data_IF_454073259410
#
_entry.id   IF_454073259410
#
_cell.length_a   1.000
_cell.length_b   1.000
_cell.length_c   1.000
_cell.angle_alpha   90.00
_cell.angle_beta   90.00
_cell.angle_gamma   90.00
#
_symmetry.space_group_name_H-M   'P 1'
#
loop_
_entity.id
_entity.type
_entity.pdbx_description
1 polymer ?
#
# COMPACT_ATOMS: atom_id res chain seq x y z
N UNK A 1 -27.50 -26.56 -65.49
CA UNK A 1 -27.39 -27.60 -65.86
C UNK A 1 -27.56 -28.56 -64.48
N UNK A 2 -27.86 -29.13 -63.97
CA UNK A 2 -28.35 -30.21 -63.21
C UNK A 2 -27.01 -30.52 -62.75
N UNK A 3 -26.32 -30.83 -61.89
CA UNK A 3 -24.94 -31.48 -61.63
C UNK A 3 -24.79 -32.98 -61.85
N UNK A 4 -23.80 -33.48 -62.71
CA UNK A 4 -23.54 -35.27 -62.90
C UNK A 4 -23.17 -35.84 -62.02
N UNK A 5 -24.11 -36.94 -62.17
CA UNK A 5 -24.27 -38.08 -60.73
C UNK A 5 -22.54 -38.33 -60.39
N UNK A 6 -21.90 -37.85 -60.91
CA UNK A 6 -20.72 -38.34 -60.51
C UNK A 6 -19.76 -37.35 -60.03
N UNK A 7 -20.08 -36.01 -60.30
CA UNK A 7 -19.78 -34.74 -59.60
C UNK A 7 -20.55 -34.98 -58.10
N UNK A 8 -21.17 -35.40 -58.25
CA UNK A 8 -22.33 -35.85 -56.53
C UNK A 8 -21.47 -36.66 -55.98
N UNK A 9 -21.40 -37.64 -56.62
CA UNK A 9 -20.62 -38.54 -56.15
C UNK A 9 -19.22 -38.55 -55.26
N UNK A 10 -18.14 -37.77 -56.03
CA UNK A 10 -16.98 -36.94 -55.65
C UNK A 10 -17.12 -35.81 -54.65
N UNK A 11 -18.24 -35.05 -54.39
CA UNK A 11 -18.29 -34.00 -53.31
C UNK A 11 -18.81 -34.60 -52.35
N UNK A 12 -19.72 -35.70 -52.10
CA UNK A 12 -19.69 -36.39 -51.25
C UNK A 12 -18.84 -37.45 -50.46
N UNK A 13 -17.82 -38.12 -51.15
CA UNK A 13 -16.50 -38.94 -50.89
C UNK A 13 -15.53 -37.95 -49.92
N UNK A 14 -15.62 -36.55 -51.01
CA UNK A 14 -14.47 -35.40 -50.16
C UNK A 14 -15.04 -34.96 -48.88
N UNK A 15 -16.40 -34.66 -48.79
CA UNK A 15 -17.13 -34.77 -47.52
C UNK A 15 -16.65 -35.07 -46.49
N UNK A 16 -16.87 -36.71 -46.94
CA UNK A 16 -16.91 -37.54 -45.55
C UNK A 16 -15.45 -38.48 -45.14
N UNK A 17 -14.70 -37.71 -46.06
CA UNK A 17 -12.74 -37.37 -45.89
C UNK A 17 -12.89 -36.76 -44.44
N UNK A 18 -13.58 -35.24 -45.64
CA UNK A 18 -12.94 -34.04 -44.11
C UNK A 18 -13.80 -34.35 -42.74
N UNK A 19 -15.13 -34.91 -43.02
CA UNK A 19 -15.78 -35.29 -41.71
C UNK A 19 -14.96 -36.34 -40.93
N UNK A 20 -14.29 -37.49 -41.55
CA UNK A 20 -13.68 -38.04 -40.79
C UNK A 20 -11.92 -38.32 -39.93
N UNK A 21 -11.43 -36.72 -40.79
CA UNK A 21 -10.55 -36.41 -40.49
C UNK A 21 -10.86 -35.14 -39.28
N UNK A 22 -11.90 -34.51 -39.08
CA UNK A 22 -12.32 -33.41 -38.06
C UNK A 22 -12.67 -33.77 -37.05
N UNK A 23 -13.19 -35.62 -37.20
CA UNK A 23 -13.07 -36.87 -36.16
C UNK A 23 -12.50 -36.67 -35.32
N UNK A 24 -11.00 -36.88 -36.07
CA UNK A 24 -9.83 -37.93 -35.77
C UNK A 24 -8.88 -36.40 -34.55
N UNK A 25 -9.39 -35.34 -35.23
CA UNK A 25 -8.61 -33.82 -34.89
C UNK A 25 -9.11 -33.96 -33.54
N UNK A 26 -10.35 -34.16 -33.41
CA UNK A 26 -11.77 -33.29 -32.13
C UNK A 26 -10.96 -34.68 -31.25
N UNK A 27 -10.46 -36.33 -31.25
CA UNK A 27 -10.38 -36.95 -30.50
C UNK A 27 -9.15 -37.04 -29.94
N UNK A 28 -8.05 -36.61 -30.91
CA UNK A 28 -6.89 -35.34 -30.21
C UNK A 28 -6.47 -34.51 -29.50
N UNK A 29 -7.42 -33.53 -29.87
CA UNK A 29 -7.70 -32.42 -28.89
C UNK A 29 -7.85 -32.86 -27.25
N UNK A 30 -9.50 -33.55 -27.97
CA UNK A 30 -10.04 -34.18 -26.54
C UNK A 30 -8.78 -35.13 -25.58
N UNK A 31 -8.30 -35.89 -25.76
CA UNK A 31 -6.88 -36.77 -25.69
C UNK A 31 -6.02 -35.86 -24.45
N UNK A 32 -5.63 -34.45 -25.21
CA UNK A 32 -4.82 -33.88 -24.86
C UNK A 32 -5.27 -32.81 -23.58
N UNK A 33 -6.34 -32.98 -23.84
CA UNK A 33 -7.15 -31.60 -22.56
C UNK A 33 -6.88 -32.77 -21.32
N UNK A 34 -7.58 -33.95 -21.54
CA UNK A 34 -7.89 -34.88 -20.42
C UNK A 34 -6.66 -35.03 -19.76
N UNK A 35 -5.65 -35.16 -20.67
CA UNK A 35 -4.13 -35.65 -20.13
C UNK A 35 -3.21 -34.33 -19.20
N UNK A 36 -3.61 -33.33 -19.94
CA UNK A 36 -3.79 -32.03 -19.63
C UNK A 36 -4.22 -31.80 -17.92
N UNK A 37 -5.51 -31.69 -18.07
CA UNK A 37 -6.31 -31.96 -16.89
C UNK A 37 -5.73 -33.19 -15.79
N UNK A 38 -5.71 -34.36 -15.86
CA UNK A 38 -5.22 -35.68 -14.95
C UNK A 38 -3.81 -34.93 -14.52
N UNK A 39 -2.46 -34.22 -15.62
CA UNK A 39 -1.32 -33.75 -15.13
C UNK A 39 -1.92 -32.16 -14.11
N UNK A 40 -2.82 -31.81 -14.02
CA UNK A 40 -2.86 -30.19 -13.09
C UNK A 40 -3.33 -30.88 -12.17
N UNK A 41 -4.31 -32.03 -12.37
CA UNK A 41 -5.13 -32.35 -10.62
C UNK A 41 -4.13 -33.47 -9.93
N UNK A 42 -3.20 -34.47 -11.03
CA UNK A 42 -1.96 -34.91 -9.64
C UNK A 42 -1.28 -33.74 -9.09
N UNK A 43 -0.54 -32.34 -9.91
CA UNK A 43 -0.24 -31.77 -9.01
C UNK A 43 -0.82 -30.68 -7.66
N UNK A 44 -2.17 -30.38 -7.96
CA UNK A 44 -3.01 -30.37 -7.24
C UNK A 44 -2.97 -30.95 -5.79
N UNK A 45 -2.96 -32.52 -6.03
CA UNK A 45 -3.11 -33.02 -5.15
C UNK A 45 -1.98 -33.10 -4.54
N UNK A 46 -0.79 -33.54 -4.78
CA UNK A 46 0.58 -33.35 -4.51
C UNK A 46 0.52 -32.24 -3.57
N UNK A 47 0.24 -31.39 -3.89
CA UNK A 47 0.07 -29.63 -2.97
C UNK A 47 -0.36 -29.85 -1.75
N UNK A 48 -1.75 -30.35 -2.24
CA UNK A 48 -2.71 -30.54 -1.06
C UNK A 48 -2.10 -31.24 -0.02
N UNK A 49 -1.85 -32.83 -0.43
CA UNK A 49 -0.63 -33.91 0.64
C UNK A 49 -0.09 -32.90 1.25
N UNK A 50 1.04 -31.69 0.85
CA UNK A 50 2.27 -31.27 1.75
C UNK A 50 1.31 -29.94 2.31
N UNK A 51 0.32 -29.54 2.17
CA UNK A 51 -0.27 -28.81 2.72
C UNK A 51 -0.92 -29.24 4.14
N UNK A 52 -1.60 -30.67 4.05
CA UNK A 52 -2.16 -31.45 5.03
C UNK A 52 -0.99 -31.86 6.22
N UNK A 53 0.27 -32.39 5.50
CA UNK A 53 1.33 -32.78 6.34
C UNK A 53 1.69 -31.45 7.38
N UNK A 54 1.71 -29.98 6.46
CA UNK A 54 2.05 -29.02 7.53
C UNK A 54 1.44 -28.49 8.79
N UNK A 55 -0.11 -28.88 8.29
CA UNK A 55 -1.49 -28.67 9.02
C UNK A 55 -1.12 -29.64 10.64
N UNK A 56 -0.78 -30.67 10.24
CA UNK A 56 -0.76 -31.47 11.24
C UNK A 56 0.51 -31.57 12.27
N UNK A 57 1.68 -30.98 11.61
CA UNK A 57 2.58 -30.45 12.39
C UNK A 57 2.59 -29.21 12.85
N UNK A 58 1.56 -28.35 12.81
CA UNK A 58 1.09 -27.53 13.31
C UNK A 58 0.23 -27.89 14.67
N UNK A 59 -0.58 -28.95 14.15
CA UNK A 59 -1.36 -29.29 15.25
C UNK A 59 -0.69 -29.73 16.66
N UNK A 60 0.18 -30.54 15.83
CA UNK A 60 1.45 -31.21 17.25
C UNK A 60 2.58 -30.37 17.89
N UNK A 61 2.40 -29.19 17.49
CA UNK A 61 3.30 -27.91 18.29
C UNK A 61 2.34 -27.11 18.54
N UNK A 62 0.89 -27.30 18.47
CA UNK A 62 -0.11 -26.58 19.43
C UNK A 62 -0.29 -27.62 20.86
N UNK A 63 -0.32 -29.06 20.39
CA UNK A 63 -0.37 -29.35 21.15
C UNK A 63 0.62 -29.63 22.29
N UNK A 64 1.82 -29.64 22.03
CA UNK A 64 3.24 -29.76 22.75
C UNK A 64 2.81 -28.44 23.74
N UNK A 65 2.75 -26.75 22.97
CA UNK A 65 2.57 -25.89 23.81
C UNK A 65 1.25 -26.32 24.89
N UNK A 66 0.65 -26.34 24.30
CA UNK A 66 -0.93 -26.60 25.12
C UNK A 66 -0.09 -27.59 26.67
N UNK A 67 0.23 -28.68 26.21
CA UNK A 67 0.84 -29.65 27.59
C UNK A 67 2.02 -28.70 28.56
N UNK A 68 2.82 -27.89 27.69
CA UNK A 68 3.65 -27.21 28.06
C UNK A 68 3.04 -26.24 29.39
N UNK A 69 2.25 -25.56 28.93
CA UNK A 69 1.17 -24.78 29.68
C UNK A 69 0.72 -25.09 30.84
N UNK A 70 0.06 -26.23 30.32
CA UNK A 70 -0.49 -27.07 31.24
C UNK A 70 0.17 -27.46 32.21
N UNK A 71 1.70 -28.14 32.17
CA UNK A 71 2.34 -28.38 33.26
C UNK A 71 2.91 -27.11 34.00
N UNK A 72 3.06 -26.08 33.76
CA UNK A 72 3.45 -24.77 34.05
C UNK A 72 2.37 -24.61 35.02
N UNK A 73 0.95 -24.18 34.54
CA UNK A 73 -0.15 -24.09 35.24
C UNK A 73 -0.28 -24.96 36.65
N UNK A 74 -0.03 -26.67 36.61
CA UNK A 74 -0.03 -27.04 37.69
C UNK A 74 1.20 -27.09 38.39
N UNK A 75 2.55 -26.50 38.05
CA UNK A 75 3.29 -25.96 39.21
C UNK A 75 3.18 -24.83 39.26
N UNK A 76 2.79 -23.81 38.93
CA UNK A 76 1.68 -23.00 39.55
C UNK A 76 1.54 -23.01 40.95
N UNK A 77 -0.04 -23.74 40.15
CA UNK A 77 -0.70 -24.17 41.31
C UNK A 77 -0.11 -25.32 42.48
N UNK A 78 0.50 -25.86 42.24
CA UNK A 78 1.33 -26.66 43.34
C UNK A 78 2.31 -25.66 44.24
N UNK A 79 2.93 -24.87 43.59
CA UNK A 79 3.97 -23.25 44.31
C UNK A 79 2.57 -22.69 45.12
N UNK A 80 1.47 -22.36 44.27
CA UNK A 80 0.50 -21.52 45.24
C UNK A 80 -0.09 -22.58 46.29
N UNK A 81 -0.52 -23.65 46.36
CA UNK A 81 -0.47 -24.88 47.75
C UNK A 81 0.43 -24.69 48.68
N UNK A 82 1.63 -24.68 48.12
CA UNK A 82 2.49 -24.11 49.44
C UNK A 82 2.99 -22.72 49.71
N UNK A 83 2.44 -22.06 49.11
CA UNK A 83 2.27 -20.56 49.49
C UNK A 83 0.93 -20.26 50.73
N UNK A 84 -0.11 -20.66 50.73
CA UNK A 84 -1.11 -21.31 51.51
C UNK A 84 -0.74 -21.43 52.88
N UNK A 85 0.01 -22.58 52.91
CA UNK A 85 0.85 -23.20 54.15
C UNK A 85 1.44 -21.97 54.95
N UNK A 86 2.26 -21.47 53.77
CA UNK A 86 3.58 -20.14 54.97
C UNK A 86 2.79 -19.11 55.08
N UNK A 87 1.93 -18.91 55.91
CA UNK A 87 1.27 -17.29 56.25
C UNK A 87 2.48 -16.19 56.75
N UNK A 88 2.36 -14.92 56.26
CA UNK A 88 2.56 -13.46 56.69
C UNK A 88 4.05 -13.38 56.63
N UNK A 89 4.70 -13.72 55.59
CA UNK A 89 6.10 -13.29 55.18
C UNK A 89 6.29 -13.10 53.42
N UNK A 90 5.34 -13.15 52.96
CA UNK A 90 5.66 -13.23 51.41
C UNK A 90 6.26 -12.24 50.65
N UNK A 91 5.29 -11.17 50.65
CA UNK A 91 5.06 -9.93 49.90
C UNK A 91 6.53 -9.67 49.39
N UNK A 92 7.77 -9.37 50.67
CA UNK A 92 8.85 -8.88 50.14
C UNK A 92 9.41 -9.86 49.12
N UNK A 93 9.64 -10.98 49.57
CA UNK A 93 10.63 -12.00 49.28
C UNK A 93 10.25 -12.01 47.70
N UNK A 94 9.24 -12.06 47.06
CA UNK A 94 8.56 -12.73 46.22
C UNK A 94 9.02 -11.56 45.09
N UNK A 95 9.17 -10.18 45.12
CA UNK A 95 9.32 -8.73 44.69
C UNK A 95 10.69 -8.96 44.33
N UNK A 96 11.44 -9.25 45.82
CA UNK A 96 12.55 -9.35 45.27
C UNK A 96 13.00 -10.32 44.71
N UNK A 97 12.75 -11.34 44.68
CA UNK A 97 13.25 -12.86 43.65
C UNK A 97 13.15 -12.46 41.98
N UNK A 98 11.91 -11.66 41.66
CA UNK A 98 11.48 -11.73 40.28
C UNK A 98 12.23 -10.30 39.78
N UNK A 99 12.41 -9.23 40.60
CA UNK A 99 13.60 -8.61 40.40
C UNK A 99 14.72 -9.02 40.13
N UNK A 100 15.10 -9.47 40.74
CA UNK A 100 16.50 -10.65 40.69
C UNK A 100 16.57 -11.60 39.30
N UNK A 101 15.36 -12.05 38.97
CA UNK A 101 15.14 -12.82 37.80
C UNK A 101 15.31 -11.90 36.66
N UNK A 102 14.80 -10.55 36.73
CA UNK A 102 14.35 -9.73 35.44
C UNK A 102 15.94 -8.69 35.23
N UNK A 103 16.69 -8.68 36.43
CA UNK A 103 17.85 -8.43 36.23
C UNK A 103 18.98 -9.33 35.38
N UNK A 104 18.60 -10.82 35.89
CA UNK A 104 19.85 -11.53 35.49
C UNK A 104 19.40 -12.09 34.02
N UNK A 105 18.24 -12.44 33.14
CA UNK A 105 18.17 -12.48 32.18
C UNK A 105 17.96 -11.38 31.01
N UNK A 106 18.24 -10.18 30.99
CA UNK A 106 18.24 -9.17 30.48
C UNK A 106 19.88 -8.36 31.45
N UNK A 107 21.09 -7.78 31.12
CA UNK A 107 21.75 -7.32 31.82
C UNK A 107 21.15 -5.78 32.10
N UNK A 108 20.60 -5.79 32.63
CA UNK A 108 19.31 -4.64 33.11
C UNK A 108 19.41 -3.96 33.86
N UNK A 109 19.72 -2.75 34.18
CA UNK A 109 20.39 -1.88 35.10
C UNK A 109 18.92 -1.04 35.61
N UNK A 110 19.03 -1.22 37.32
CA UNK A 110 18.13 -0.30 37.89
C UNK A 110 18.78 1.70 37.95
N UNK A 111 18.14 2.35 37.53
CA UNK A 111 18.62 3.85 37.36
C UNK A 111 17.93 4.87 37.89
N UNK A 112 16.62 4.55 39.13
CA UNK A 112 16.05 5.44 39.96
C UNK A 112 17.57 5.27 41.37
N UNK A 113 17.70 6.40 41.78
CA UNK A 113 18.21 6.42 43.02
C UNK A 113 17.70 7.05 44.01
N UNK A 114 16.63 7.83 43.43
CA UNK A 114 15.70 8.87 44.55
C UNK A 114 14.70 7.72 45.66
N UNK A 115 15.31 8.37 46.88
CA UNK A 115 14.32 7.66 47.87
C UNK A 115 13.58 8.35 48.25
N UNK A 116 12.66 7.69 49.12
CA UNK A 116 11.60 8.98 49.51
C UNK A 116 11.73 9.34 50.81
N UNK A 117 11.04 9.89 51.64
CA UNK A 117 10.91 10.29 52.99
C UNK A 117 11.34 9.11 54.22
N UNK A 118 11.11 7.75 53.96
CA UNK A 118 11.56 6.76 54.68
C UNK A 118 12.79 5.91 53.98
N UNK A 119 13.43 6.89 53.53
CA UNK A 119 14.49 6.13 53.16
C UNK A 119 14.49 5.00 52.04
N UNK A 120 13.38 4.46 51.43
CA UNK A 120 12.99 3.50 50.49
C UNK A 120 12.84 4.13 48.99
N UNK A 121 13.42 3.08 47.57
CA UNK A 121 12.48 3.36 46.53
C UNK A 121 11.95 2.64 46.52
N UNK A 122 10.70 3.28 46.05
CA UNK A 122 8.89 2.43 45.33
C UNK A 122 9.07 2.62 43.88
N UNK A 123 9.56 3.51 43.22
CA UNK A 123 9.65 3.98 41.79
C UNK A 123 10.50 3.80 41.32
N UNK A 124 10.81 1.74 40.49
CA UNK A 124 11.59 1.38 39.94
C UNK A 124 11.33 2.02 38.35
N UNK A 125 12.97 2.35 37.66
CA UNK A 125 12.97 2.45 36.55
C UNK A 125 14.30 1.92 35.84
N UNK A 126 13.70 0.61 35.25
CA UNK A 126 14.90 -0.38 34.67
C UNK A 126 14.76 -0.06 33.14
N UNK A 127 16.30 -0.09 32.82
CA UNK A 127 16.60 -0.04 31.60
C UNK A 127 18.14 -1.06 31.12
N UNK A 128 18.07 -1.68 29.91
CA UNK A 128 19.33 -2.39 29.47
C UNK A 128 20.42 -1.52 29.27
N UNK A 129 22.00 -2.30 30.04
CA UNK A 129 22.66 -1.99 30.44
C UNK A 129 23.25 -0.79 29.22
N UNK A 130 22.98 -1.40 28.23
CA UNK A 130 23.52 -0.78 26.56
C UNK A 130 22.54 0.73 26.53
N UNK A 131 21.25 1.04 27.52
CA UNK A 131 20.97 2.46 28.01
C UNK A 131 21.53 3.14 28.82
N UNK A 132 21.98 4.32 28.62
CA UNK A 132 21.88 4.97 29.89
C UNK A 132 20.34 5.95 30.60
N UNK A 133 19.93 5.71 31.01
CA UNK A 133 19.22 6.74 32.24
C UNK A 133 19.63 7.23 32.97
N UNK A 134 19.33 8.71 33.13
CA UNK A 134 19.87 9.70 33.95
C UNK A 134 18.14 10.07 34.70
N UNK A 135 18.33 9.93 35.95
CA UNK A 135 16.87 9.80 37.21
C UNK A 135 16.96 11.21 37.72
N UNK A 136 16.15 12.14 37.43
CA UNK A 136 16.24 13.41 39.00
C UNK A 136 14.96 13.84 39.44
N UNK A 137 15.16 14.34 41.03
CA UNK A 137 13.45 14.46 41.15
C UNK A 137 12.80 16.01 40.21
N UNK A 138 12.21 15.80 40.52
CA UNK A 138 11.61 16.73 39.45
C UNK A 138 11.12 18.22 40.17
N UNK A 139 12.01 19.11 39.71
CA UNK A 139 12.12 20.42 40.31
C UNK A 139 10.78 21.43 40.22
N UNK A 140 9.99 20.89 38.73
CA UNK A 140 8.83 22.18 38.52
C UNK A 140 7.50 21.20 38.58
N UNK A 141 7.18 20.58 39.46
CA UNK A 141 5.99 19.54 39.89
C UNK A 141 4.57 20.64 39.18
N UNK A 142 3.71 19.61 38.67
CA UNK A 142 2.27 20.22 38.38
C UNK A 142 1.32 20.08 39.42
N UNK A 143 1.84 19.14 40.19
CA UNK A 143 1.05 19.24 41.29
C UNK A 143 1.96 18.78 42.84
N UNK A 144 1.47 19.45 43.57
CA UNK A 144 2.05 19.35 45.18
C UNK A 144 2.63 17.91 45.20
N UNK A 145 4.15 17.53 45.71
CA UNK A 145 4.88 16.85 45.70
C UNK A 145 4.50 15.71 46.69
N UNK A 146 4.29 14.70 46.17
CA UNK A 146 4.03 13.66 47.42
C UNK A 146 5.22 13.18 47.88
N UNK A 147 5.29 13.01 49.30
CA UNK A 147 6.35 12.98 49.97
C UNK A 147 6.64 11.24 50.10
N UNK A 148 5.45 10.24 49.74
CA UNK A 148 5.86 8.98 49.40
C UNK A 148 6.18 8.45 48.03
N UNK A 149 6.12 9.38 47.05
CA UNK A 149 6.28 9.05 45.80
C UNK A 149 6.64 10.83 45.32
N UNK A 150 7.70 11.04 45.46
CA UNK A 150 8.80 11.94 45.08
C UNK A 150 8.78 11.87 43.57
N UNK A 151 8.18 12.87 42.81
CA UNK A 151 7.86 13.04 41.33
C UNK A 151 9.44 13.12 40.79
N UNK A 152 9.46 12.22 40.07
CA UNK A 152 10.92 12.11 38.89
C UNK A 152 11.00 12.49 37.90
N UNK A 153 11.81 13.11 37.48
CA UNK A 153 12.32 13.15 35.72
C UNK A 153 13.20 12.57 35.22
N UNK A 154 13.00 11.97 34.05
CA UNK A 154 13.84 10.57 33.59
C UNK A 154 14.25 11.43 32.29
N UNK A 155 15.60 11.34 32.05
CA UNK A 155 16.19 11.28 30.81
C UNK A 155 16.85 10.37 30.20
N UNK A 156 16.47 9.69 29.01
CA UNK A 156 16.86 9.17 28.10
C UNK A 156 17.76 9.51 26.65
N UNK A 157 19.07 9.28 27.01
CA UNK A 157 19.45 9.69 25.42
C UNK A 157 19.78 8.89 24.17
N UNK A 158 18.50 9.41 23.54
CA UNK A 158 18.27 8.17 22.34
C UNK A 158 19.14 9.40 21.01
N UNK A 159 19.55 8.34 20.76
CA UNK A 159 20.39 8.88 19.04
C UNK A 159 18.83 8.64 18.20
N UNK A 160 18.57 9.67 17.86
CA UNK A 160 17.73 9.50 16.79
C UNK A 160 18.33 9.11 15.38
N UNK A 161 17.65 8.01 15.29
CA UNK A 161 18.16 7.23 13.55
C UNK A 161 17.25 8.26 13.12
N UNK A 162 18.42 9.63 11.99
CA UNK A 162 17.05 10.09 10.82
C UNK A 162 16.47 8.58 10.21
N UNK A 163 15.19 8.93 10.34
CA UNK A 163 14.70 7.27 9.39
C UNK A 163 15.03 8.28 8.10
N UNK A 164 15.87 7.09 7.25
CA UNK A 164 16.23 7.86 5.66
C UNK A 164 14.96 7.31 5.00
N UNK A 165 13.81 8.16 4.81
CA UNK A 165 12.58 8.42 4.63
C UNK A 165 12.91 8.29 3.00
N UNK A 166 12.39 7.87 1.92
CA UNK A 166 12.38 8.50 0.44
C UNK A 166 11.17 9.51 0.45
N UNK A 167 11.69 10.59 0.78
CA UNK A 167 10.40 11.75 0.50
C UNK A 167 10.39 12.18 -0.68
N UNK A 168 8.78 12.22 -1.87
CA UNK A 168 9.07 12.33 -2.83
C UNK A 168 8.35 14.30 -2.97
N UNK A 169 9.48 14.73 -3.13
CA UNK A 169 9.72 16.42 -3.20
C UNK A 169 8.99 16.89 -4.13
N UNK A 170 7.26 16.71 -4.15
CA UNK A 170 6.74 17.38 -4.85
C UNK A 170 4.41 17.28 -3.93
N UNK A 171 4.51 18.51 -4.25
CA UNK A 171 2.71 18.75 -4.36
C UNK A 171 2.00 17.67 -5.53
N UNK A 172 1.32 17.34 -5.38
CA UNK A 172 0.34 16.69 -5.86
C UNK A 172 -1.52 17.30 -6.65
N UNK A 173 -1.85 17.07 -8.06
CA UNK A 173 -3.05 17.59 -7.86
C UNK A 173 -3.72 16.81 -7.22
N UNK A 174 -5.24 17.34 -6.71
CA UNK A 174 -6.26 16.71 -5.68
C UNK A 174 -7.33 16.62 -6.86
N UNK A 175 -7.19 15.97 -7.73
CA UNK A 175 -8.87 15.54 -8.63
C UNK A 175 -9.85 14.66 -7.77
N UNK A 176 -9.78 14.15 -6.53
CA UNK A 176 -10.68 14.15 -5.82
C UNK A 176 -11.56 15.25 -5.28
N UNK A 177 -11.11 16.24 -5.22
CA UNK A 177 -11.36 17.74 -4.89
C UNK A 177 -11.97 19.02 -5.90
N UNK A 178 -11.67 18.30 -7.17
CA UNK A 178 -11.46 19.36 -8.15
C UNK A 178 -12.76 20.29 -8.27
N UNK A 179 -13.55 21.04 -8.87
CA UNK A 179 -14.40 21.53 -8.71
C UNK A 179 -14.85 21.09 -10.09
N UNK A 180 -16.01 20.33 -10.40
CA UNK A 180 -17.01 19.51 -11.28
C UNK A 180 -17.66 20.47 -12.53
N UNK A 181 -18.29 21.45 -11.40
CA UNK A 181 -19.13 22.64 -12.63
C UNK A 181 -18.57 23.74 -12.67
N UNK A 182 -17.09 24.19 -12.39
CA UNK A 182 -16.19 24.78 -13.30
C UNK A 182 -15.21 24.14 -14.28
N UNK A 183 -15.34 22.91 -14.03
CA UNK A 183 -14.00 22.07 -15.10
C UNK A 183 -15.17 21.91 -15.72
N UNK A 184 -16.66 21.35 -16.47
CA UNK A 184 -17.34 21.16 -16.83
C UNK A 184 -17.33 22.43 -17.79
N UNK A 185 -17.59 23.28 -17.59
CA UNK A 185 -18.24 25.01 -17.94
C UNK A 185 -16.67 25.15 -18.75
N UNK A 186 -15.49 25.35 -18.07
CA UNK A 186 -14.35 25.79 -18.89
C UNK A 186 -13.99 24.28 -20.26
N UNK A 187 -14.89 23.15 -20.00
CA UNK A 187 -14.08 22.57 -20.89
C UNK A 187 -15.17 22.25 -21.72
N UNK A 188 -16.31 22.80 -21.89
CA UNK A 188 -17.21 23.05 -22.98
C UNK A 188 -17.29 24.70 -23.75
N UNK A 189 -16.37 24.90 -22.95
CA UNK A 189 -16.03 26.40 -23.58
C UNK A 189 -15.20 26.72 -24.01
N UNK A 190 -14.15 25.72 -24.56
CA UNK A 190 -13.09 25.34 -24.89
C UNK A 190 -13.08 25.32 -26.64
N UNK A 191 -12.85 25.78 -27.70
CA UNK A 191 -12.81 25.48 -28.98
C UNK A 191 -11.41 25.16 -29.12
N UNK A 192 -11.80 23.32 -29.66
CA UNK A 192 -11.07 21.99 -30.07
C UNK A 192 -10.71 22.56 -31.09
N UNK A 193 -11.15 23.11 -32.04
CA UNK A 193 -11.11 23.21 -34.04
C UNK A 193 -10.51 23.69 -34.12
N UNK A 194 -9.26 24.49 -33.38
CA UNK A 194 -8.25 25.23 -33.49
C UNK A 194 -6.55 23.63 -33.81
N UNK A 195 -7.09 22.65 -33.62
CA UNK A 195 -6.25 21.38 -33.33
C UNK A 195 -6.43 20.70 -34.96
N UNK A 196 -7.46 21.38 -35.81
CA UNK A 196 -7.28 20.71 -37.15
C UNK A 196 -6.35 21.90 -37.59
N UNK A 197 -6.11 22.44 -37.28
CA UNK A 197 -5.10 23.32 -38.13
C UNK A 197 -3.67 22.62 -38.54
N UNK A 198 -3.05 21.92 -37.31
CA UNK A 198 -2.00 21.49 -37.31
C UNK A 198 -1.98 20.53 -38.02
N UNK A 199 -0.51 20.12 -38.71
CA UNK A 199 -0.08 18.67 -39.66
C UNK A 199 0.93 17.95 -39.21
N UNK A 200 1.48 18.73 -37.91
CA UNK A 200 2.44 18.13 -37.38
C UNK A 200 1.46 17.30 -35.74
N UNK A 201 1.83 16.15 -35.79
CA UNK A 201 1.21 15.15 -34.24
C UNK A 201 1.89 15.30 -33.05
N UNK A 202 2.64 16.19 -33.05
CA UNK A 202 3.81 16.28 -31.87
C UNK A 202 3.50 17.40 -31.14
N UNK A 203 3.23 18.40 -32.28
CA UNK A 203 2.70 20.13 -31.82
C UNK A 203 1.22 20.21 -31.52
N UNK A 204 -0.12 19.26 -32.32
CA UNK A 204 -1.06 19.42 -31.78
C UNK A 204 -1.87 18.38 -30.57
N UNK A 205 -0.81 17.49 -29.72
CA UNK A 205 -0.39 17.07 -28.16
C UNK A 205 -0.35 18.20 -27.39
N UNK A 206 1.07 18.87 -27.98
CA UNK A 206 1.37 19.38 -27.10
C UNK A 206 0.58 20.88 -26.66
N UNK A 207 -0.04 21.23 -27.91
CA UNK A 207 -1.39 22.12 -27.56
C UNK A 207 -3.10 21.53 -27.16
N UNK A 208 -3.17 20.50 -27.26
CA UNK A 208 -4.23 20.15 -26.58
C UNK A 208 -3.62 19.84 -24.96
N UNK A 209 -2.38 19.22 -24.80
CA UNK A 209 -2.04 19.49 -23.31
C UNK A 209 -1.90 20.49 -22.30
N UNK A 210 -1.55 21.79 -23.10
CA UNK A 210 -0.92 22.70 -22.92
C UNK A 210 -2.69 23.69 -22.18
N UNK A 211 -3.75 23.59 -23.06
CA UNK A 211 -5.04 23.75 -22.57
C UNK A 211 -5.73 23.16 -21.83
N UNK A 212 -5.70 22.01 -21.73
CA UNK A 212 -5.73 21.01 -20.73
C UNK A 212 -5.54 21.35 -19.27
N UNK A 213 -3.99 21.70 -19.31
CA UNK A 213 -4.19 22.27 -17.78
C UNK A 213 -4.03 23.36 -17.83
N UNK A 214 -3.86 24.20 -18.10
CA UNK A 214 -4.78 25.82 -17.94
C UNK A 214 -5.78 25.30 -17.36
N UNK A 215 -6.84 24.42 -17.74
CA UNK A 215 -8.21 23.92 -17.16
C UNK A 215 -7.72 23.39 -16.27
N UNK A 216 -7.01 22.34 -16.20
CA UNK A 216 -6.68 22.24 -14.62
C UNK A 216 -6.24 22.78 -13.40
N UNK A 217 -5.50 23.49 -13.73
CA UNK A 217 -4.75 24.66 -12.99
C UNK A 217 -6.22 25.52 -12.27
N UNK A 218 -6.38 26.09 -12.70
CA UNK A 218 -7.98 26.56 -12.45
C UNK A 218 -9.04 26.13 -11.19
N UNK A 219 -9.16 24.63 -11.36
CA UNK A 219 -9.73 23.95 -11.43
C UNK A 219 -9.88 22.77 -10.12
N UNK A 220 -8.57 22.08 -10.17
CA UNK A 220 -8.05 21.30 -9.61
C UNK A 220 -6.76 21.45 -8.37
N UNK A 221 -7.19 21.59 -6.94
CA UNK A 221 -6.25 22.29 -6.29
C UNK A 221 -5.14 21.23 -5.65
N UNK A 222 -4.11 21.83 -5.13
CA UNK A 222 -2.78 21.04 -4.58
C UNK A 222 -3.09 20.19 -3.47
N UNK A 223 -2.55 18.87 -3.64
CA UNK A 223 -3.04 18.14 -1.95
C UNK A 223 -1.27 18.73 -1.38
N UNK A 224 -1.23 19.16 -0.38
CA UNK A 224 -0.39 19.19 0.91
C UNK A 224 -0.16 17.44 1.27
N UNK A 225 1.08 17.11 1.65
CA UNK A 225 1.06 15.60 2.55
C UNK A 225 1.12 16.10 3.98
N UNK A 226 -0.03 16.35 4.42
CA UNK A 226 -0.08 16.77 5.57
C UNK A 226 0.30 15.40 6.63
N UNK A 227 1.17 15.88 7.62
CA UNK A 227 1.51 14.56 8.62
C UNK A 227 0.07 14.33 9.26
N UNK A 228 -0.71 12.98 9.12
CA UNK A 228 -1.50 12.68 9.80
C UNK A 228 -1.46 12.40 11.42
N UNK A 229 -1.68 14.07 12.51
CA UNK A 229 -1.37 13.84 14.02
C UNK A 229 -1.80 13.20 14.45
N UNK A 230 -2.90 12.67 14.23
CA UNK A 230 -3.85 11.58 14.47
C UNK A 230 -3.39 10.70 14.01
N UNK A 231 -4.00 8.78 14.95
CA UNK A 231 -3.96 8.10 14.33
C UNK A 231 -4.86 7.85 13.03
N UNK A 232 -5.23 6.90 12.07
CA UNK A 232 -6.36 7.09 11.18
C UNK A 232 -7.59 6.69 11.98
N UNK A 233 -7.84 5.52 12.79
CA UNK A 233 -9.27 5.40 13.36
C UNK A 233 -9.42 6.57 14.53
N UNK A 234 -8.81 7.38 14.70
CA UNK A 234 -9.48 8.71 15.49
C UNK A 234 -10.37 9.12 14.40
N UNK A 235 -11.86 8.87 15.37
CA UNK A 235 -12.95 10.17 14.52
C UNK A 235 -13.08 11.42 15.20
N UNK A 236 -13.72 12.18 13.93
CA UNK A 236 -13.39 13.63 14.78
C UNK A 236 -13.83 14.28 15.66
N UNK A 237 -15.00 13.90 16.27
CA UNK A 237 -15.33 13.51 17.67
C UNK A 237 -14.02 13.37 19.05
N UNK A 238 -13.76 12.19 18.92
CA UNK A 238 -12.45 12.28 19.69
C UNK A 238 -11.04 13.47 19.56
N UNK A 239 -11.12 13.60 18.44
CA UNK A 239 -10.21 14.95 18.00
C UNK A 239 -10.60 16.38 18.97
N UNK A 240 -11.78 16.02 18.21
CA UNK A 240 -12.49 17.50 19.32
C UNK A 240 -12.04 17.48 20.49
N UNK A 241 -12.30 16.48 21.20
CA UNK A 241 -12.36 16.29 22.54
C UNK A 241 -10.98 16.69 23.20
N UNK A 242 -10.10 15.90 22.43
CA UNK A 242 -8.70 16.16 22.56
C UNK A 242 -8.44 17.58 22.86
N UNK A 243 -8.57 18.22 21.66
CA UNK A 243 -8.95 19.69 21.09
C UNK A 243 -9.09 20.36 22.76
N UNK A 244 -10.36 19.62 22.96
CA UNK A 244 -11.14 20.66 24.19
C UNK A 244 -10.34 20.37 25.21
N UNK A 245 -9.95 19.57 25.66
CA UNK A 245 -9.28 18.96 26.59
C UNK A 245 -7.94 19.59 26.88
N UNK A 246 -7.16 19.80 25.85
CA UNK A 246 -5.72 20.46 25.87
C UNK A 246 -6.23 22.49 26.11
N UNK A 247 -6.96 22.38 25.52
CA UNK A 247 -8.17 24.25 25.76
C UNK A 247 -7.81 24.19 27.90
N UNK A 248 -8.39 23.09 28.14
CA UNK A 248 -9.25 23.59 29.33
C UNK A 248 -7.98 23.14 30.19
N UNK A 249 -6.86 22.85 29.79
CA UNK A 249 -5.39 22.50 30.67
C UNK A 249 -5.22 23.85 30.22
N UNK A 250 -4.61 24.93 28.94
CA UNK A 250 -4.48 25.87 28.87
C UNK A 250 -4.86 26.99 29.66
N UNK A 251 -6.60 27.02 29.89
CA UNK A 251 -7.11 27.79 30.62
C UNK A 251 -7.12 27.09 31.88
N UNK A 252 -6.26 26.61 32.40
CA UNK A 252 -6.24 26.08 33.50
C UNK A 252 -5.20 26.86 34.40
N UNK A 253 -3.75 26.48 33.48
CA UNK A 253 -2.61 27.25 33.50
C UNK A 253 -2.61 28.67 33.60
N UNK A 254 -3.47 29.28 33.07
CA UNK A 254 -3.80 30.76 33.20
C UNK A 254 -4.71 30.90 34.31
N UNK A 255 -5.48 30.41 34.65
CA UNK A 255 -6.38 30.95 35.92
C UNK A 255 -6.13 30.17 37.45
N UNK A 256 -5.41 29.14 36.96
CA UNK A 256 -5.66 28.24 38.39
C UNK A 256 -6.83 27.79 38.59
N UNK A 257 -7.90 27.76 37.82
CA UNK A 257 -9.37 28.00 38.13
C UNK A 257 -9.92 26.07 38.50
N UNK A 258 -10.48 25.64 39.77
CA UNK A 258 -9.74 23.91 39.68
C UNK A 258 -11.16 23.80 38.59
N UNK A 259 -12.48 24.57 37.86
CA UNK A 259 -13.64 23.97 37.17
C UNK A 259 -12.44 23.33 36.01
N UNK A 260 -11.46 24.09 35.54
CA UNK A 260 -11.23 24.07 34.27
C UNK A 260 -10.11 22.38 34.49
N UNK A 261 -9.13 22.71 35.32
CA UNK A 261 -8.88 21.11 35.50
C UNK A 261 -10.17 20.36 35.82
N UNK A 262 -11.19 20.06 36.60
CA UNK A 262 -12.12 18.70 36.46
C UNK A 262 -12.27 18.83 35.29
N UNK A 263 -12.72 19.61 34.55
CA UNK A 263 -13.49 19.47 33.11
C UNK A 263 -12.15 18.84 32.01
N UNK A 264 -11.45 19.05 31.78
CA UNK A 264 -9.79 18.19 31.74
C UNK A 264 -9.74 16.83 31.90
N UNK A 265 -10.02 16.29 33.28
CA UNK A 265 -9.98 15.06 33.80
C UNK A 265 -11.16 14.40 33.26
N UNK A 266 -12.35 15.05 33.44
CA UNK A 266 -13.53 14.39 33.07
C UNK A 266 -13.37 14.21 31.10
N UNK A 267 -13.03 15.07 30.91
CA UNK A 267 -12.35 14.95 29.44
C UNK A 267 -11.39 13.40 29.22
N UNK A 268 -10.42 13.23 30.05
CA UNK A 268 -9.51 12.77 29.99
C UNK A 268 -10.27 10.82 29.98
N UNK A 269 -10.95 10.84 30.81
CA UNK A 269 -11.68 9.41 31.57
C UNK A 269 -12.72 9.46 30.12
N UNK A 270 -13.41 10.23 29.36
CA UNK A 270 -14.27 10.16 28.26
C UNK A 270 -13.35 9.63 26.79
N UNK A 271 -12.16 10.44 26.60
CA UNK A 271 -11.69 10.32 25.85
C UNK A 271 -11.19 8.91 25.72
N UNK A 272 -10.66 8.28 26.87
CA UNK A 272 -9.98 7.10 27.13
C UNK A 272 -10.61 6.00 26.91
N UNK A 273 -12.16 5.97 27.21
CA UNK A 273 -13.15 4.90 27.05
C UNK A 273 -13.39 4.79 25.64
N UNK A 274 -13.79 6.05 24.48
CA UNK A 274 -13.80 6.43 23.42
C UNK A 274 -12.57 5.73 22.58
N UNK A 275 -11.65 6.44 23.08
CA UNK A 275 -10.34 5.48 22.13
C UNK A 275 -10.56 4.13 22.46
N UNK A 276 -10.86 3.27 23.69
CA UNK A 276 -10.69 1.80 23.15
C UNK A 276 -11.97 1.48 22.48
N UNK A 277 -12.87 1.93 22.27
CA UNK A 277 -13.83 1.46 21.56
C UNK A 277 -14.05 1.36 19.83
N UNK A 278 -13.28 3.19 19.92
CA UNK A 278 -13.58 3.15 18.64
C UNK A 278 -12.23 2.21 18.01
N UNK A 279 -10.93 1.95 18.94
CA UNK A 279 -10.17 1.12 18.05
C UNK A 279 -10.50 -0.25 17.63
N UNK A 280 -11.22 -0.98 18.85
CA UNK A 280 -11.90 -2.21 19.14
C UNK A 280 -12.92 -2.98 17.23
N UNK A 281 -13.72 -1.37 17.32
CA UNK A 281 -14.75 -1.14 16.39
C UNK A 281 -13.57 -1.24 14.89
N UNK A 282 -12.43 -0.69 14.74
CA UNK A 282 -11.98 -0.32 13.97
C UNK A 282 -10.87 -1.85 13.32
N UNK A 283 -10.53 -2.74 14.26
CA UNK A 283 -9.86 -3.94 14.29
C UNK A 283 -11.24 -4.75 13.77
N UNK A 284 -12.11 -4.70 14.15
CA UNK A 284 -13.11 -5.93 13.70
C UNK A 284 -13.70 -5.39 12.65
N UNK A 285 -14.03 -3.85 12.16
CA UNK A 285 -14.15 -3.54 10.82
C UNK A 285 -13.12 -3.95 9.60
N UNK A 286 -11.69 -4.10 9.94
CA UNK A 286 -10.98 -4.15 9.24
C UNK A 286 -10.29 -5.82 8.81
N UNK A 287 -11.06 -6.84 9.70
CA UNK A 287 -11.08 -7.87 9.60
C UNK A 287 -12.66 -8.65 8.93
N UNK A 288 -13.57 -7.92 9.21
CA UNK A 288 -14.80 -8.13 8.46
C UNK A 288 -14.65 -7.47 6.80
N UNK A 289 -13.91 -6.61 6.68
CA UNK A 289 -13.74 -6.18 5.57
C UNK A 289 -12.56 -6.79 5.01
N UNK A 290 -11.66 -7.58 5.12
CA UNK A 290 -10.59 -8.66 4.82
C UNK A 290 -10.69 -9.20 3.18
N UNK A 291 -11.99 -9.47 3.18
CA UNK A 291 -12.29 -10.35 2.28
C UNK A 291 -12.75 -9.75 0.89
N UNK A 292 -13.60 -8.44 1.06
CA UNK A 292 -14.09 -7.60 -0.45
C UNK A 292 -13.07 -6.55 -0.08
N UNK A 293 -11.91 -5.81 0.94
CA UNK A 293 -11.20 -5.01 0.83
C UNK A 293 -9.69 -5.10 1.75
N UNK A 294 -8.58 -5.85 1.22
CA UNK A 294 -7.81 -6.05 2.18
C UNK A 294 -6.61 -5.16 2.16
N UNK A 295 -6.75 -3.71 1.30
CA UNK A 295 -6.13 -2.75 1.31
C UNK A 295 -6.13 -1.53 2.57
N UNK A 296 -7.00 -1.87 3.83
CA UNK A 296 -7.25 -1.20 4.50
C UNK A 296 -6.65 -1.90 5.27
N UNK A 297 -6.73 -2.98 5.48
CA UNK A 297 -5.93 -3.94 6.54
C UNK A 297 -4.14 -3.57 6.24
N UNK A 298 -3.96 -3.63 5.03
CA UNK A 298 -2.53 -4.02 4.63
C UNK A 298 -2.07 -2.41 4.79
N UNK A 299 -3.08 -1.36 4.45
CA UNK A 299 -2.65 -0.06 4.78
C UNK A 299 -2.50 0.15 6.57
N UNK A 300 -2.86 -0.82 7.42
CA UNK A 300 -3.10 -0.36 8.82
C UNK A 300 -1.51 -1.07 9.25
N UNK A 301 -1.21 -2.39 8.50
CA UNK A 301 -0.02 -2.78 8.99
C UNK A 301 1.31 -2.14 9.02
N UNK A 302 1.44 -1.65 7.01
CA UNK A 302 2.50 -1.08 7.16
C UNK A 302 2.35 0.14 7.57
N UNK A 303 1.39 0.89 8.13
CA UNK A 303 1.49 2.10 9.46
C UNK A 303 2.11 1.81 10.21
N UNK A 304 1.96 0.37 10.92
CA UNK A 304 2.71 0.13 11.75
C UNK A 304 3.86 -0.07 11.92
N UNK A 305 4.56 -0.99 10.60
CA UNK A 305 5.61 -1.32 10.24
C UNK A 305 6.62 -0.68 9.99
N UNK A 306 6.12 0.97 9.73
CA UNK A 306 6.82 1.89 9.76
C UNK A 306 7.66 2.12 8.05
N UNK A 307 7.72 0.95 7.18
CA UNK A 307 8.19 0.36 6.19
C UNK A 307 7.62 1.91 4.77
N UNK A 308 8.75 2.23 4.14
CA UNK A 308 8.40 2.87 3.07
C UNK A 308 8.45 1.37 2.30
N UNK A 309 7.82 2.14 0.86
CA UNK A 309 8.10 1.29 -0.04
C UNK A 309 9.30 1.13 -0.68
N UNK A 310 10.04 2.03 -0.86
CA UNK A 310 11.58 2.61 -0.99
C UNK A 310 12.13 2.71 -0.04
N UNK A 311 12.96 2.25 0.34
CA UNK A 311 13.87 3.09 1.52
C UNK A 311 14.66 3.85 1.29
N UNK A 312 14.68 5.03 1.85
CA UNK A 312 16.14 5.94 1.77
C UNK A 312 17.07 5.95 1.62
N UNK A 313 17.68 4.64 2.23
CA UNK A 313 19.15 4.31 1.92
C UNK A 313 18.39 2.68 0.60
N UNK A 314 19.47 3.22 -0.42
CA UNK A 314 19.75 1.89 -0.82
C UNK A 314 20.64 1.46 -0.94
N UNK A 315 21.32 -0.09 -1.07
CA UNK A 315 22.83 0.07 -1.29
C UNK A 315 22.52 -1.49 -3.13
N UNK A 316 23.56 -0.90 -3.53
CA UNK A 316 23.83 -2.08 -5.25
C UNK A 316 25.45 -2.23 -5.33
N UNK A 317 25.89 -3.28 -4.83
CA UNK A 317 27.54 -3.75 -4.98
C UNK A 317 27.76 -3.21 -3.44
N UNK A 318 28.98 -1.83 -3.61
CA UNK A 318 29.38 -0.79 -3.26
C UNK A 318 29.07 0.01 -2.68
N UNK A 319 27.99 0.45 -3.52
CA UNK A 319 27.73 2.05 -3.67
C UNK A 319 26.48 2.25 -2.79
N UNK A 320 25.74 3.57 -2.26
CA UNK A 320 25.07 3.31 -1.30
C UNK A 320 24.27 4.98 -1.75
N UNK A 321 23.12 4.93 -1.86
CA UNK A 321 22.56 6.00 -2.61
C UNK A 321 20.97 6.60 -1.34
N UNK A 322 21.24 7.99 -0.60
CA UNK A 322 20.33 8.19 0.14
C UNK A 322 19.89 9.37 -0.03
N UNK A 323 19.72 9.93 -1.49
CA UNK A 323 18.97 10.64 -2.33
C UNK A 323 17.89 10.06 -2.82
N UNK A 324 16.46 10.62 -2.97
CA UNK A 324 15.63 10.21 -3.45
C UNK A 324 15.69 10.07 -5.40
N UNK A 325 16.66 11.61 -5.22
CA UNK A 325 16.96 11.21 -6.88
C UNK A 325 18.02 10.40 -7.30
N UNK A 326 19.20 10.23 -6.19
CA UNK A 326 19.78 9.42 -6.87
C UNK A 326 19.63 7.33 -6.83
N UNK A 327 18.49 7.33 -5.92
CA UNK A 327 18.11 6.27 -5.70
C UNK A 327 16.94 6.09 -7.07
N UNK A 328 16.47 7.00 -7.64
CA UNK A 328 15.83 6.59 -8.95
C UNK A 328 16.59 6.75 -9.81
N UNK A 329 17.97 7.04 -9.92
CA UNK A 329 18.73 6.94 -11.08
C UNK A 329 19.35 5.88 -11.26
N UNK A 330 19.89 5.41 -9.64
CA UNK A 330 19.86 4.14 -9.49
C UNK A 330 19.36 2.96 -10.34
N UNK A 331 17.94 2.99 -9.92
CA UNK A 331 17.14 2.11 -10.77
C UNK A 331 17.15 2.23 -12.29
N UNK A 332 17.05 3.52 -12.66
CA UNK A 332 16.77 3.88 -14.24
C UNK A 332 18.16 3.19 -14.84
N UNK A 333 19.14 3.35 -14.15
CA UNK A 333 20.43 2.46 -14.94
C UNK A 333 20.60 1.15 -14.57
N UNK A 334 20.17 0.80 -13.38
CA UNK A 334 19.70 -0.91 -13.56
C UNK A 334 19.05 -1.70 -14.46
N UNK A 335 17.78 -0.85 -14.48
CA UNK A 335 17.21 -1.40 -15.45
C UNK A 335 17.31 -1.55 -16.95
N UNK A 336 18.10 0.01 -17.13
CA UNK A 336 18.50 -0.05 -19.00
C UNK A 336 19.39 -0.74 -18.48
N UNK A 337 20.68 -1.41 -18.15
CA UNK A 337 21.19 -2.46 -18.04
C UNK A 337 20.90 -3.43 -18.46
N UNK A 338 19.73 -4.22 -18.00
CA UNK A 338 19.29 -5.35 -18.47
C UNK A 338 18.37 -5.64 -19.44
N UNK A 339 18.41 -4.35 -20.04
CA UNK A 339 17.63 -4.08 -21.53
C UNK A 339 18.71 -4.42 -22.20
N UNK A 340 18.12 -5.83 -23.21
CA UNK A 340 18.85 -5.40 -24.64
C UNK A 340 18.83 -4.65 -25.34
N UNK A 341 20.10 -4.12 -25.20
CA UNK A 341 19.81 -2.89 -26.98
C UNK A 341 19.90 -3.10 -27.87
N UNK A 342 18.91 -3.34 -28.68
CA UNK A 342 19.04 -3.40 -30.54
C UNK A 342 19.92 -3.18 -31.04
N UNK A 343 21.10 -3.34 -31.03
CA UNK A 343 22.24 -2.55 -31.80
C UNK A 343 23.02 -3.68 -32.55
N UNK A 344 21.86 -5.09 -33.23
CA UNK A 344 22.59 -5.49 -34.61
C UNK A 344 21.23 -6.72 -34.92
N UNK A 345 20.36 -5.94 -34.91
CA UNK A 345 18.93 -6.69 -35.91
C UNK A 345 17.95 -6.37 -35.71
N UNK A 346 17.58 -4.84 -36.57
CA UNK A 346 16.10 -4.52 -36.75
C UNK A 346 15.93 -5.74 -37.47
N UNK A 347 14.60 -6.90 -37.45
CA UNK A 347 14.68 -7.78 -38.35
C UNK A 347 14.08 -6.78 -39.51
N UNK A 348 14.56 -7.55 -40.54
CA UNK A 348 15.09 -6.56 -41.59
C UNK A 348 13.31 -7.22 -42.14
N UNK A 349 12.42 -5.77 -41.95
CA UNK A 349 11.08 -6.35 -42.54
C UNK A 349 10.72 -6.20 -44.11
N UNK A 350 11.79 -6.37 -44.84
CA UNK A 350 12.03 -6.75 -46.06
C UNK A 350 11.53 -8.00 -45.94
N UNK A 351 11.66 -9.32 -44.96
CA UNK A 351 11.22 -10.95 -45.33
C UNK A 351 10.15 -10.77 -45.39
N UNK A 352 9.40 -10.07 -45.07
CA UNK A 352 7.59 -10.08 -44.01
C UNK A 352 7.12 -9.83 -45.97
N UNK A 353 7.41 -8.67 -46.45
CA UNK A 353 6.87 -8.40 -47.85
C UNK A 353 6.55 -8.94 -48.93
N UNK A 354 7.02 -9.95 -48.99
CA UNK A 354 6.16 -11.68 -49.83
C UNK A 354 4.86 -12.23 -50.27
N UNK A 355 3.74 -10.94 -48.85
CA UNK A 355 2.74 -11.12 -49.03
C UNK A 355 1.86 -10.76 -50.12
N UNK A 356 0.91 -11.62 -50.37
CA UNK A 356 0.03 -11.43 -52.01
C UNK A 356 -0.94 -9.94 -51.44
N UNK A 357 -0.79 -9.16 -52.24
CA UNK A 357 -1.21 -7.78 -52.62
C UNK A 357 -2.89 -7.70 -52.64
N UNK A 358 -2.90 -8.14 -52.08
CA UNK A 358 -4.78 -8.73 -52.20
C UNK A 358 -5.50 -8.50 -50.43
N UNK A 359 -4.82 -8.67 -50.03
CA UNK A 359 -5.17 -8.36 -48.20
C UNK A 359 -4.62 -7.06 -48.04
N UNK A 360 -4.96 -5.52 -48.00
CA UNK A 360 -4.55 -4.88 -47.48
C UNK A 360 -5.69 -4.90 -46.07
N UNK A 361 -5.11 -4.25 -44.99
CA UNK A 361 -5.33 -4.44 -43.92
C UNK A 361 -5.89 -2.81 -44.05
N UNK A 362 -7.81 -2.24 -44.36
CA UNK A 362 -7.72 -0.40 -44.03
C UNK A 362 -7.88 -0.70 -42.88
N UNK A 363 -7.03 0.44 -42.06
CA UNK A 363 -7.69 0.84 -40.72
C UNK A 363 -8.89 2.15 -41.16
N UNK A 364 -9.74 2.21 -41.19
CA UNK A 364 -10.52 3.08 -41.33
C UNK A 364 -10.44 4.35 -40.50
N UNK A 365 -10.96 5.69 -40.55
CA UNK A 365 -11.10 6.45 -39.77
C UNK A 365 -11.49 6.48 -38.17
N UNK A 366 -10.97 6.41 -36.94
CA UNK A 366 -11.24 6.60 -35.79
C UNK A 366 -12.40 7.24 -35.85
N UNK A 367 -13.88 7.44 -34.97
CA UNK A 367 -15.26 7.49 -35.10
C UNK A 367 -15.27 8.63 -33.93
N UNK A 368 -15.90 9.08 -33.56
CA UNK A 368 -16.76 9.50 -31.90
C UNK A 368 -16.90 8.13 -30.87
N UNK A 369 -17.51 7.62 -32.24
CA UNK A 369 -17.93 5.78 -31.02
C UNK A 369 -16.50 5.34 -30.61
N UNK A 370 -15.86 5.03 -31.53
CA UNK A 370 -14.35 4.53 -30.97
C UNK A 370 -13.78 5.15 -29.88
N UNK A 371 -14.34 6.29 -29.47
CA UNK A 371 -13.06 6.78 -28.53
C UNK A 371 -14.52 7.13 -27.26
N UNK A 372 -15.80 6.68 -27.59
CA UNK A 372 -16.45 6.04 -26.38
C UNK A 372 -15.96 4.89 -25.87
N UNK A 373 -16.23 4.14 -26.92
CA UNK A 373 -15.83 2.22 -26.42
C UNK A 373 -14.87 2.19 -25.80
N UNK A 374 -13.59 2.63 -26.59
CA UNK A 374 -12.26 2.81 -25.91
C UNK A 374 -12.39 3.43 -24.33
N UNK A 375 -12.65 4.84 -24.13
CA UNK A 375 -12.34 5.15 -23.01
C UNK A 375 -13.65 3.96 -21.91
N UNK A 376 -14.58 3.67 -22.81
CA UNK A 376 -15.23 2.22 -21.49
C UNK A 376 -14.38 1.67 -20.83
N UNK A 377 -13.68 0.88 -22.04
CA UNK A 377 -12.58 -0.31 -21.93
C UNK A 377 -11.68 0.11 -20.46
N UNK A 378 -11.65 1.91 -20.10
CA UNK A 378 -10.24 2.04 -19.23
C UNK A 378 -10.49 1.41 -17.99
N UNK A 379 -9.57 0.64 -17.26
CA UNK A 379 -9.83 1.30 -15.65
C UNK A 379 -9.81 1.96 -15.15
N UNK A 380 -10.79 2.22 -14.28
CA UNK A 380 -11.42 3.35 -13.50
C UNK A 380 -10.10 3.85 -12.78
N UNK A 381 -9.01 4.71 -12.55
CA UNK A 381 -8.14 5.22 -11.82
C UNK A 381 -8.06 6.26 -11.38
N UNK A 382 -7.48 6.49 -10.48
CA UNK A 382 -6.85 8.30 -9.96
C UNK A 382 -5.37 8.24 -10.30
N UNK A 383 -4.60 7.34 -10.97
CA UNK A 383 -3.57 7.31 -11.06
C UNK A 383 -3.60 8.30 -12.45
N UNK A 384 -2.22 8.89 -11.93
CA UNK A 384 -1.72 9.96 -13.70
C UNK A 384 -0.51 9.17 -13.89
N UNK A 385 -0.32 9.40 -15.32
CA UNK A 385 0.52 9.18 -15.65
C UNK A 385 1.61 10.39 -15.99
N UNK A 386 2.83 10.55 -16.63
CA UNK A 386 3.52 11.40 -17.01
C UNK A 386 2.95 12.91 -17.20
N UNK A 387 1.62 12.98 -17.36
CA UNK A 387 0.89 13.52 -18.26
C UNK A 387 -0.14 14.36 -16.96
N UNK A 388 0.14 14.00 -16.03
CA UNK A 388 -0.71 14.07 -14.42
C UNK A 388 -2.39 14.29 -14.53
N UNK A 389 -2.78 13.76 -15.34
CA UNK A 389 -3.99 13.63 -15.19
C UNK A 389 -4.52 12.10 -15.75
N UNK A 390 -5.88 11.79 -14.54
CA UNK A 390 -6.40 10.77 -14.32
C UNK A 390 -7.14 10.14 -15.28
N UNK A 391 -7.14 8.68 -15.64
CA UNK A 391 -8.65 7.67 -16.73
C UNK A 391 -10.06 8.66 -15.60
N UNK A 392 -9.22 8.18 -14.45
CA UNK A 392 -10.72 8.56 -14.09
C UNK A 392 -11.82 9.77 -14.25
N UNK A 393 -11.08 11.06 -14.25
CA UNK A 393 -11.37 12.23 -14.99
C UNK A 393 -11.68 12.15 -16.45
N UNK A 394 -10.85 11.54 -17.18
CA UNK A 394 -11.52 11.23 -18.47
C UNK A 394 -12.82 10.95 -18.70
N UNK A 395 -12.72 10.07 -17.84
CA UNK A 395 -14.20 9.02 -18.08
C UNK A 395 -15.34 10.04 -17.80
N UNK A 396 -15.21 10.68 -16.85
CA UNK A 396 -16.22 11.64 -16.74
C UNK A 396 -16.44 12.64 -17.25
N UNK A 397 -15.80 12.76 -17.83
CA UNK A 397 -16.04 13.46 -18.87
C UNK A 397 -15.50 13.73 -20.69
N UNK A 398 -16.00 12.35 -20.80
CA UNK A 398 -15.36 11.78 -22.22
C UNK A 398 -15.94 12.77 -23.34
N UNK A 399 -17.40 13.19 -23.00
CA UNK A 399 -17.79 13.78 -24.23
C UNK A 399 -17.01 15.15 -24.29
N UNK A 400 -16.36 15.75 -23.60
CA UNK A 400 -15.92 17.07 -23.83
C UNK A 400 -14.48 16.55 -24.99
N UNK A 401 -13.99 15.33 -24.47
CA UNK A 401 -12.69 15.15 -25.04
C UNK A 401 -12.79 14.29 -26.27
N UNK A 402 -14.15 14.37 -27.37
CA UNK A 402 -14.42 13.45 -28.13
C UNK A 402 -13.71 14.24 -29.42
N UNK A 403 -13.85 15.63 -29.31
CA UNK A 403 -13.71 15.85 -30.90
C UNK A 403 -12.34 16.33 -30.65
N UNK A 404 -11.41 16.57 -29.47
CA UNK A 404 -9.75 16.93 -29.80
C UNK A 404 -9.30 15.30 -30.22
N UNK A 405 -9.89 14.02 -29.41
CA UNK A 405 -9.18 13.32 -29.82
C UNK A 405 -9.56 12.33 -30.85
N UNK A 406 -10.52 12.71 -31.64
CA UNK A 406 -10.83 12.05 -32.53
C UNK A 406 -9.61 12.80 -33.40
N UNK A 407 -9.44 14.27 -33.50
CA UNK A 407 -8.79 14.76 -34.54
C UNK A 407 -7.65 14.25 -34.29
N UNK A 408 -7.03 14.25 -33.20
CA UNK A 408 -5.61 14.04 -32.95
C UNK A 408 -5.11 12.77 -33.29
N UNK A 409 -5.99 11.58 -33.16
CA UNK A 409 -6.01 9.81 -33.44
C UNK A 409 -6.09 9.74 -35.41
N UNK A 410 -6.61 10.49 -35.76
CA UNK A 410 -7.16 10.75 -37.34
C UNK A 410 -5.91 11.20 -37.90
N UNK A 411 -5.10 12.97 -37.61
CA UNK A 411 -3.45 13.28 -37.80
C UNK A 411 -2.73 11.62 -37.57
N UNK A 412 -2.62 11.37 -36.14
CA UNK A 412 -1.59 10.40 -36.30
C UNK A 412 -1.58 8.99 -37.26
N UNK A 413 -2.86 8.50 -37.41
CA UNK A 413 -3.32 7.38 -38.74
C UNK A 413 -3.03 8.08 -39.99
N UNK A 414 -2.66 9.53 -39.96
CA UNK A 414 -2.40 9.96 -41.75
C UNK A 414 -1.29 10.28 -41.56
N UNK A 415 -0.72 10.82 -40.71
CA UNK A 415 1.36 11.06 -40.57
C UNK A 415 1.86 9.71 -40.74
N UNK A 416 1.31 8.28 -40.23
CA UNK A 416 1.81 7.53 -39.20
C UNK A 416 2.88 7.29 -38.46
N UNK A 417 2.55 9.20 -37.72
CA UNK A 417 3.44 9.05 -36.39
C UNK A 417 2.25 9.01 -35.36
N UNK A 418 3.30 8.10 -34.47
CA UNK A 418 3.10 8.33 -32.53
C UNK A 418 3.26 9.25 -31.91
N UNK A 419 3.36 10.10 -30.90
CA UNK A 419 3.34 11.12 -30.37
C UNK A 419 4.40 11.00 -29.48
N UNK A 420 5.61 11.43 -29.51
CA UNK A 420 6.71 11.60 -28.83
C UNK A 420 6.33 11.50 -26.93
N UNK A 421 5.02 12.65 -26.54
CA UNK A 421 4.79 12.62 -25.49
C UNK A 421 4.21 11.54 -24.73
N UNK A 422 3.32 10.64 -25.61
CA UNK A 422 2.73 9.68 -24.67
C UNK A 422 3.92 8.32 -24.98
N UNK A 423 5.03 8.67 -25.61
CA UNK A 423 6.07 7.01 -25.30
C UNK A 423 6.29 7.03 -24.50
N UNK A 424 5.97 8.30 -23.37
CA UNK A 424 6.86 8.78 -21.87
C UNK A 424 5.86 7.94 -20.99
N UNK A 425 6.55 7.01 -20.33
CA UNK A 425 6.00 6.35 -19.12
C UNK A 425 6.42 6.59 -18.02
N UNK A 426 5.98 6.17 -16.62
CA UNK A 426 6.29 6.70 -15.14
C UNK A 426 6.79 4.71 -15.06
N UNK A 427 7.83 4.28 -14.59
CA UNK A 427 8.58 3.40 -14.53
C UNK A 427 8.40 3.62 -13.10
N UNK A 428 7.83 2.45 -12.20
CA UNK A 428 7.89 2.09 -10.61
C UNK A 428 8.59 0.73 -10.27
N UNK A 429 9.87 0.76 -9.67
CA UNK A 429 10.01 -0.23 -8.93
C UNK A 429 9.12 -1.30 -8.30
N UNK A 430 8.94 -2.35 -7.99
CA UNK A 430 8.21 -3.62 -7.25
C UNK A 430 9.26 -4.09 -6.63
N UNK A 431 9.49 -4.48 -5.29
CA UNK A 431 10.03 -5.08 -4.58
C UNK A 431 9.78 -6.31 -4.62
N UNK A 432 10.04 -7.29 -5.15
CA UNK A 432 9.86 -9.27 -5.13
C UNK A 432 10.66 -9.79 -4.54
N UNK A 433 9.76 -10.22 -2.93
CA UNK A 433 10.56 -11.05 -2.02
C UNK A 433 10.29 -12.18 -2.53
N UNK A 434 11.25 -12.51 -3.31
CA UNK A 434 11.63 -14.48 -3.17
C UNK A 434 13.06 -14.55 -3.48
N UNK A 435 12.99 -15.99 -3.11
CA UNK A 435 14.51 -16.41 -2.98
C UNK A 435 14.81 -16.75 -4.96
N UNK A 436 15.71 -15.84 -5.24
CA UNK A 436 16.39 -16.17 -6.73
C UNK A 436 17.31 -17.70 -6.23
N UNK A 437 16.11 -18.51 -6.31
CA UNK A 437 17.27 -19.75 -6.57
C UNK A 437 18.24 -19.62 -8.23
#
# INVERSE_FOLDING_TARGET
MPLTREKQLEIRSAADVSIKQLCQDQTFIKSIVDSVSAGIVQILNSKLDVYEKKIDDLKTEITKIKTDHEVEIQTIKASLIDLNKKGDSFDMIKITTELNQIKRKENSIQCNKIKNIHGKILDLIVTPSVFSCEVTPEVNALVPIDYHHPALTCYFPYEVKEDEYFVPNQKRLNFRKYNVNKFNKLLTEMDWSHLKHFSDVDSAVDSFSLSLQEIIDKCVPLSSTRSQKYPAWFTSEIIAKVKRKHHYLRMYRRSKYCFYLQRAKDLRKTIKLEIQLEYKKFIERSQNSFKSDARQFWNFVNAKNNKSRIPGLMKYGSDKFTTSQDIVNAFANFFKSVYISDSNSSPSVTSYFNYNPSSYFNIGKITSNDIIEGAKKLKNKFSCGPDNFPVSILKCHVESFIEPLVVIFNLILKTTTFPTAWKNTRVCPIFKAGVCS
#
